data_IF_359712200155
#
_entry.id   IF_359712200155
#
_cell.length_a   1.000
_cell.length_b   1.000
_cell.length_c   1.000
_cell.angle_alpha   90.00
_cell.angle_beta   90.00
_cell.angle_gamma   90.00
#
_symmetry.space_group_name_H-M   'P 1'
#
loop_
_entity.id
_entity.type
_entity.pdbx_description
1 polymer ?
#
# COMPACT_ATOMS: atom_id res chain seq x y z
N UNK A 1 -33.50 6.30 17.02
CA UNK A 1 -33.49 6.78 15.72
C UNK A 1 -32.69 7.51 15.64
N UNK A 2 -31.26 7.01 15.01
CA UNK A 2 -29.42 7.21 14.64
C UNK A 2 -28.93 8.69 14.44
N UNK A 3 -30.32 9.86 14.24
CA UNK A 3 -29.63 11.08 14.62
C UNK A 3 -28.50 11.47 13.76
N UNK A 4 -28.15 10.53 12.90
CA UNK A 4 -26.71 10.67 11.78
C UNK A 4 -27.54 11.45 10.34
N UNK A 5 -27.16 12.47 10.05
CA UNK A 5 -27.95 13.45 8.91
C UNK A 5 -26.94 12.80 7.64
N UNK A 6 -27.89 12.40 6.67
CA UNK A 6 -27.52 12.00 5.37
C UNK A 6 -26.32 11.96 5.09
N UNK A 7 -25.85 13.58 4.72
CA UNK A 7 -24.69 14.32 4.40
C UNK A 7 -23.44 13.42 5.56
N UNK A 8 -23.58 13.13 6.56
CA UNK A 8 -22.53 13.05 7.60
C UNK A 8 -22.13 11.17 7.08
N UNK A 9 -23.23 10.51 6.50
CA UNK A 9 -22.87 9.14 6.14
C UNK A 9 -22.10 8.71 4.55
N UNK A 10 -22.31 10.15 3.65
CA UNK A 10 -21.87 9.99 3.05
C UNK A 10 -20.19 10.29 3.45
N UNK A 11 -20.04 11.33 4.33
CA UNK A 11 -18.10 11.27 4.76
C UNK A 11 -17.61 10.33 5.66
N UNK A 12 -18.49 9.41 5.84
CA UNK A 12 -17.97 8.37 6.46
C UNK A 12 -18.21 7.33 5.46
N UNK A 13 -18.65 6.99 4.14
CA UNK A 13 -18.61 5.72 3.29
C UNK A 13 -17.39 6.25 2.30
N UNK A 14 -16.99 7.69 2.26
CA UNK A 14 -16.02 8.27 2.02
C UNK A 14 -14.70 7.72 2.18
N UNK A 15 -14.39 7.68 3.86
CA UNK A 15 -13.84 7.71 4.17
C UNK A 15 -13.00 9.11 4.61
N UNK A 16 -13.71 10.27 4.17
CA UNK A 16 -13.49 12.04 5.00
C UNK A 16 -13.71 12.08 6.21
N UNK A 17 -14.19 10.91 6.91
CA UNK A 17 -14.20 11.44 8.11
C UNK A 17 -14.69 10.03 8.88
N UNK A 18 -14.12 10.01 9.92
CA UNK A 18 -13.87 8.66 11.01
C UNK A 18 -15.23 8.12 11.77
N UNK A 19 -15.50 7.14 11.82
CA UNK A 19 -16.47 6.48 12.94
C UNK A 19 -16.13 6.35 14.14
N UNK A 20 -16.90 7.38 14.81
CA UNK A 20 -16.83 7.10 16.26
C UNK A 20 -17.18 5.56 16.65
N UNK A 21 -16.91 5.08 17.53
CA UNK A 21 -17.21 3.56 18.31
C UNK A 21 -18.99 3.82 18.16
N UNK A 22 -19.71 4.79 18.62
CA UNK A 22 -21.12 5.22 18.81
C UNK A 22 -21.79 4.70 16.99
N UNK A 23 -21.08 5.35 16.49
CA UNK A 23 -21.12 4.91 15.42
C UNK A 23 -21.04 4.14 13.87
N UNK A 24 -19.86 3.41 14.37
CA UNK A 24 -19.66 2.24 14.33
C UNK A 24 -20.72 1.29 14.27
N UNK A 25 -21.06 1.02 16.14
CA UNK A 25 -22.06 0.32 16.68
C UNK A 25 -23.42 0.58 15.81
N UNK A 26 -23.99 1.83 15.90
CA UNK A 26 -25.23 1.85 15.19
C UNK A 26 -25.94 1.50 13.76
N UNK A 27 -24.58 1.55 13.04
CA UNK A 27 -24.17 0.57 11.65
C UNK A 27 -24.20 -0.21 11.22
N UNK A 28 -23.66 -1.11 12.42
CA UNK A 28 -23.30 -2.04 12.47
C UNK A 28 -24.69 -3.13 12.45
N UNK A 29 -25.80 -2.31 13.59
CA UNK A 29 -27.10 -3.25 13.85
C UNK A 29 -27.73 -2.60 13.18
N UNK A 30 -27.64 -1.39 12.44
CA UNK A 30 -28.76 -1.22 11.21
C UNK A 30 -28.06 -1.67 9.67
N UNK A 31 -26.94 -2.69 9.79
CA UNK A 31 -26.85 -3.52 8.52
C UNK A 31 -26.64 -4.71 8.91
N UNK A 32 -27.51 -5.41 10.08
CA UNK A 32 -26.96 -6.67 10.48
C UNK A 32 -25.71 -7.39 10.75
N UNK A 33 -24.51 -6.69 10.81
CA UNK A 33 -23.37 -7.27 11.58
C UNK A 33 -23.36 -7.40 12.42
N UNK A 34 -22.97 -8.57 12.64
CA UNK A 34 -23.00 -9.11 13.88
C UNK A 34 -21.15 -9.08 14.75
N UNK A 35 -20.89 -8.56 14.33
CA UNK A 35 -19.00 -8.07 14.71
C UNK A 35 -19.11 -6.74 15.07
N UNK A 36 -19.08 -6.79 16.37
CA UNK A 36 -18.95 -5.32 16.91
C UNK A 36 -17.74 -4.24 16.79
N UNK A 37 -17.77 -3.18 17.03
CA UNK A 37 -16.96 -2.23 16.12
C UNK A 37 -16.09 -2.94 14.88
N UNK A 38 -16.87 -3.23 13.93
CA UNK A 38 -16.70 -3.52 12.89
C UNK A 38 -15.79 -2.44 12.30
N UNK A 39 -16.37 -1.42 11.94
CA UNK A 39 -16.26 0.08 10.85
C UNK A 39 -14.89 0.27 11.80
N UNK A 40 -14.99 0.18 13.06
CA UNK A 40 -14.11 1.06 13.85
C UNK A 40 -12.73 0.52 13.64
N UNK A 41 -12.56 -0.83 13.48
CA UNK A 41 -11.58 -2.08 14.01
C UNK A 41 -10.88 -1.78 12.06
N UNK A 42 -11.59 -1.92 11.06
CA UNK A 42 -11.27 -1.63 10.01
C UNK A 42 -10.49 -0.32 9.77
N UNK A 43 -11.32 0.65 10.48
CA UNK A 43 -10.55 2.17 10.31
C UNK A 43 -9.34 2.39 10.97
N UNK A 44 -8.82 1.39 12.54
CA UNK A 44 -7.81 1.40 13.00
C UNK A 44 -6.82 0.52 12.08
N UNK A 45 -7.17 -0.51 11.53
CA UNK A 45 -6.13 -1.16 10.69
C UNK A 45 -5.55 -0.46 9.68
N UNK A 46 -6.60 0.66 8.94
CA UNK A 46 -6.29 1.20 7.98
C UNK A 46 -5.62 2.35 8.25
N UNK A 47 -5.51 2.83 9.81
CA UNK A 47 -4.87 4.06 10.25
C UNK A 47 -3.19 3.79 10.39
N UNK A 48 -3.34 2.43 10.83
CA UNK A 48 -1.75 1.54 11.34
C UNK A 48 -1.28 1.49 9.73
N UNK A 49 -1.76 1.12 8.74
CA UNK A 49 -1.38 0.84 7.04
C UNK A 49 -1.06 2.06 6.54
N UNK A 50 -1.55 2.82 6.32
CA UNK A 50 -1.76 4.14 6.33
C UNK A 50 -0.04 4.73 6.90
N UNK A 51 0.17 4.88 8.04
CA UNK A 51 0.91 5.09 8.68
C UNK A 51 2.50 4.66 8.64
N UNK A 52 2.36 3.31 8.16
CA UNK A 52 3.54 2.26 7.54
C UNK A 52 3.59 2.69 6.39
N UNK A 53 2.89 2.76 5.40
CA UNK A 53 2.78 2.83 3.83
C UNK A 53 3.52 4.20 3.39
N UNK A 54 3.41 5.31 4.36
CA UNK A 54 3.88 6.79 3.90
C UNK A 54 5.41 6.44 4.92
N UNK A 55 6.00 5.92 5.68
CA UNK A 55 7.15 5.63 5.78
C UNK A 55 8.20 4.76 4.87
N UNK A 56 7.17 3.78 4.08
CA UNK A 56 7.66 2.76 3.06
C UNK A 56 7.51 4.25 1.81
N UNK A 57 7.13 4.03 1.41
CA UNK A 57 7.22 5.38 0.22
C UNK A 57 8.14 6.57 0.04
N UNK A 58 8.61 7.18 1.16
CA UNK A 58 9.61 8.02 1.64
C UNK A 58 11.23 6.87 1.03
N UNK A 59 11.12 5.92 1.08
CA UNK A 59 11.89 5.00 1.03
C UNK A 59 11.89 4.31 -0.62
N UNK A 60 12.95 4.70 -1.74
CA UNK A 60 12.57 4.57 -2.43
C UNK A 60 13.97 4.20 -3.57
N UNK A 61 14.47 4.07 -4.24
CA UNK A 61 15.89 4.33 -5.42
C UNK A 61 15.76 5.57 -6.14
N UNK A 62 16.96 5.84 -6.24
CA UNK A 62 17.11 7.28 -7.29
C UNK A 62 16.35 6.33 -8.54
N UNK A 63 14.95 7.27 -8.98
CA UNK A 63 14.30 7.39 -9.56
C UNK A 63 14.32 7.70 -11.11
N UNK A 64 15.49 8.73 -10.98
CA UNK A 64 16.46 9.14 -12.04
C UNK A 64 17.07 8.03 -12.85
N UNK A 65 17.56 7.19 -12.44
CA UNK A 65 18.04 6.14 -12.96
C UNK A 65 17.08 4.98 -13.33
N UNK A 66 15.88 5.15 -13.55
CA UNK A 66 14.57 3.99 -14.39
C UNK A 66 14.36 5.01 -15.42
N UNK A 67 14.08 4.33 -16.43
CA UNK A 67 13.43 4.41 -17.59
C UNK A 67 12.05 4.34 -16.97
N UNK A 68 11.11 5.19 -18.17
CA UNK A 68 9.75 4.93 -17.61
C UNK A 68 9.00 3.70 -18.53
N UNK A 69 9.46 3.75 -19.86
CA UNK A 69 9.37 2.24 -20.56
C UNK A 69 9.30 1.14 -19.83
N UNK A 70 10.49 0.86 -18.26
CA UNK A 70 10.30 -0.37 -17.66
C UNK A 70 9.11 -0.50 -16.98
N UNK A 71 8.25 0.42 -16.56
CA UNK A 71 7.54 0.51 -15.50
C UNK A 71 6.03 1.10 -16.32
N UNK A 72 5.59 1.20 -17.53
CA UNK A 72 5.07 0.91 -19.06
C UNK A 72 3.77 1.07 -17.96
N UNK A 73 3.05 0.18 -17.01
CA UNK A 73 1.97 -0.37 -16.74
C UNK A 73 1.79 0.77 -15.37
N UNK A 74 2.68 1.29 -14.58
CA UNK A 74 2.40 1.57 -13.25
C UNK A 74 3.01 2.92 -13.38
N UNK A 75 2.92 3.79 -12.49
CA UNK A 75 3.30 5.18 -12.11
C UNK A 75 4.76 4.92 -11.41
N UNK A 76 5.83 4.94 -11.70
CA UNK A 76 6.95 4.57 -10.83
C UNK A 76 7.14 5.21 -9.83
N UNK A 77 6.81 6.45 -9.64
CA UNK A 77 6.81 7.81 -8.47
C UNK A 77 5.56 6.54 -7.26
N UNK A 78 4.51 6.34 -7.82
CA UNK A 78 3.50 5.61 -6.91
C UNK A 78 3.95 4.59 -6.43
N UNK A 79 5.14 3.44 -7.01
CA UNK A 79 5.37 2.55 -6.64
C UNK A 79 5.85 2.32 -4.95
N UNK A 80 5.17 1.62 -4.20
CA UNK A 80 6.32 1.75 -2.89
C UNK A 80 7.10 0.10 -3.04
N UNK A 81 8.65 0.82 -2.94
CA UNK A 81 9.61 0.18 -3.18
C UNK A 81 10.09 -1.08 -2.41
N UNK A 82 9.72 -0.74 -0.84
CA UNK A 82 10.19 -1.72 0.24
C UNK A 82 9.17 -3.06 -0.29
N UNK A 83 7.88 -2.61 -0.30
CA UNK A 83 6.08 -4.04 -0.14
C UNK A 83 6.55 -4.16 -1.45
N UNK A 84 6.71 -3.79 -2.20
CA UNK A 84 6.72 -4.71 -3.63
C UNK A 84 7.86 -5.33 -4.28
N UNK A 85 8.93 -5.10 -3.50
CA UNK A 85 10.36 -5.69 -3.87
C UNK A 85 10.43 -6.31 -4.58
N UNK A 86 9.53 -7.47 -4.31
CA UNK A 86 9.90 -9.27 -5.06
C UNK A 86 9.35 -8.74 -6.48
N UNK A 87 8.45 -8.05 -6.90
CA UNK A 87 7.87 -7.73 -8.51
C UNK A 87 8.69 -6.83 -9.32
N UNK A 88 9.18 -5.57 -8.26
CA UNK A 88 10.71 -4.59 -8.90
C UNK A 88 11.54 -5.37 -9.10
N UNK A 89 12.05 -5.98 -8.27
CA UNK A 89 13.35 -6.77 -8.44
C UNK A 89 13.18 -7.96 -10.14
N UNK A 90 12.09 -8.62 -9.55
CA UNK A 90 11.96 -9.43 -10.92
C UNK A 90 12.08 -8.32 -12.07
N UNK A 91 11.12 -8.02 -12.16
CA UNK A 91 11.01 -6.69 -13.45
C UNK A 91 12.16 -5.91 -13.84
N UNK A 92 12.77 -5.51 -13.06
CA UNK A 92 14.66 -4.94 -13.09
C UNK A 92 15.37 -5.73 -14.09
N UNK A 93 15.31 -6.90 -13.54
CA UNK A 93 16.38 -7.97 -13.86
C UNK A 93 15.83 -8.71 -15.11
N UNK A 94 14.69 -8.80 -15.70
CA UNK A 94 14.05 -9.31 -16.72
C UNK A 94 13.94 -8.27 -17.95
N UNK A 95 13.96 -7.33 -17.06
CA UNK A 95 13.86 -6.16 -18.57
C UNK A 95 14.59 -4.63 -18.59
N UNK A 96 15.37 -4.62 -17.37
CA UNK A 96 16.09 -3.48 -16.94
C UNK A 96 17.43 -3.57 -17.90
N UNK A 97 18.16 -2.44 -17.94
CA UNK A 97 19.25 -2.36 -18.66
C UNK A 97 20.23 -2.17 -17.09
N UNK A 98 21.39 -2.62 -17.62
CA UNK A 98 22.98 -2.48 -16.56
C UNK A 98 22.75 -1.49 -15.13
N UNK A 99 22.25 0.27 -15.75
CA UNK A 99 21.93 1.10 -14.99
C UNK A 99 21.03 0.96 -13.81
N UNK A 100 19.49 0.18 -14.36
CA UNK A 100 18.57 0.26 -13.68
C UNK A 100 19.19 -0.97 -12.44
N UNK A 101 19.69 -2.46 -12.75
CA UNK A 101 20.59 -3.23 -12.32
C UNK A 101 21.30 -3.06 -11.31
N UNK A 102 22.43 -1.66 -11.17
CA UNK A 102 23.02 -1.37 -10.38
C UNK A 102 22.84 -0.47 -9.40
N UNK A 103 21.40 0.42 -9.70
CA UNK A 103 20.90 1.02 -8.64
C UNK A 103 19.49 -0.08 -8.01
N UNK A 104 19.03 -1.01 -8.34
CA UNK A 104 18.49 -2.19 -7.68
C UNK A 104 19.51 -2.68 -6.48
N UNK A 105 20.27 -3.14 -7.08
CA UNK A 105 21.71 -3.60 -5.98
C UNK A 105 22.04 -2.48 -4.70
N UNK A 106 22.43 -1.87 -5.44
CA UNK A 106 22.62 -0.46 -4.42
C UNK A 106 21.58 0.04 -3.44
N UNK A 107 20.34 -0.26 -4.04
CA UNK A 107 19.43 0.27 -3.13
C UNK A 107 18.38 -1.08 -1.99
N UNK A 108 18.51 -2.06 -2.62
CA UNK A 108 17.86 -3.43 -1.87
C UNK A 108 19.24 -4.14 -1.21
N UNK A 109 20.61 -4.47 -1.95
CA UNK A 109 21.30 -4.46 -1.14
C UNK A 109 21.35 -6.20 -2.22
N UNK A 110 23.10 -6.58 -2.47
CA UNK A 110 23.03 -7.99 -2.93
C UNK A 110 22.20 -9.12 -2.43
N UNK A 111 22.48 -9.60 -0.57
CA UNK A 111 21.93 -10.73 0.04
C UNK A 111 20.37 -10.63 -0.52
N UNK A 112 19.77 -9.45 -0.49
CA UNK A 112 18.23 -9.24 -0.80
C UNK A 112 17.64 -9.59 -2.04
N UNK A 113 18.39 -9.20 -2.96
CA UNK A 113 18.48 -9.47 -4.73
C UNK A 113 18.49 -11.06 -4.36
N UNK A 114 19.50 -11.61 -4.35
CA UNK A 114 20.40 -13.25 -4.30
C UNK A 114 18.98 -13.61 -3.86
N UNK A 115 18.51 -13.60 -2.41
CA UNK A 115 17.41 -14.42 -2.17
C UNK A 115 15.86 -14.60 -3.06
N UNK A 116 15.71 -13.01 -3.23
CA UNK A 116 14.39 -13.13 -3.74
C UNK A 116 14.23 -13.84 -5.69
N UNK A 117 16.01 -13.67 -6.20
CA UNK A 117 15.59 -13.81 -8.08
C UNK A 117 16.03 -15.54 -7.65
N UNK A 118 16.68 -16.43 -6.08
CA UNK A 118 16.22 -17.54 -5.93
C UNK A 118 15.34 -18.38 -5.88
N UNK A 119 13.92 -17.64 -4.84
CA UNK A 119 13.09 -18.13 -4.82
C UNK A 119 11.83 -18.27 -6.19
N UNK A 120 12.58 -17.37 -7.20
CA UNK A 120 11.68 -17.25 -8.26
C UNK A 120 11.70 -18.27 -9.65
N UNK A 121 13.02 -18.64 -9.92
CA UNK A 121 13.40 -19.74 -10.51
C UNK A 121 13.87 -21.44 -9.75
N UNK A 122 13.52 -21.54 -8.21
CA UNK A 122 13.40 -22.62 -7.49
C UNK A 122 11.61 -23.12 -7.82
#
# INVERSE_FOLDING_TARGET
MSGIYPQRISELIKGTRDFTIQQSIDIEKALGIGIEGYFYKIQANYEVYAFLTEKELTQHPDLSKFSTALFWDTRIEKINWIKNKEWVIQRIFEYGNSQEINEAIRFYGKDTIITILHNVLS
#
